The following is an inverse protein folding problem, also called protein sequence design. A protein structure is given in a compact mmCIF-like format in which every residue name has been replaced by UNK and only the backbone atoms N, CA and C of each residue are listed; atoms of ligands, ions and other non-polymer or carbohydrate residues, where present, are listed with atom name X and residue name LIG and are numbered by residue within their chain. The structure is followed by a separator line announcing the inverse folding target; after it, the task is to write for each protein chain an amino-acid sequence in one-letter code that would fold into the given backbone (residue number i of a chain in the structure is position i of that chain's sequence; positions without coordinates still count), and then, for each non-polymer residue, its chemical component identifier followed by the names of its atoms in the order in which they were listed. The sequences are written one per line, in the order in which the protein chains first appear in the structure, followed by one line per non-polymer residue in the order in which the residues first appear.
data_IF_540618815830
#
_entry.id   IF_540618815830
#
_cell.length_a   1.000
_cell.length_b   1.000
_cell.length_c   1.000
_cell.angle_alpha   90.00
_cell.angle_beta   90.00
_cell.angle_gamma   90.00
#
_symmetry.space_group_name_H-M   'P 1'
#
loop_
_entity.id
_entity.type
_entity.pdbx_description
1 polymer ?
#
# COMPACT_ATOMS: atom_id res chain seq x y z
N UNK A 1 -35.51 45.12 -38.77
CA UNK A 1 -34.76 44.21 -39.37
C UNK A 1 -33.65 44.30 -38.52
N UNK A 2 -33.46 45.17 -37.38
CA UNK A 2 -31.92 44.50 -36.30
C UNK A 2 -32.48 43.59 -34.95
N UNK A 3 -33.63 43.37 -34.89
CA UNK A 3 -33.80 42.57 -33.95
C UNK A 3 -33.24 41.03 -34.60
N UNK A 4 -33.42 40.60 -35.92
CA UNK A 4 -32.49 39.44 -36.76
C UNK A 4 -31.27 39.10 -36.38
N UNK A 5 -30.49 40.39 -36.40
CA UNK A 5 -29.11 40.47 -36.32
C UNK A 5 -28.67 40.11 -35.00
N UNK A 6 -29.49 40.31 -34.46
CA UNK A 6 -28.98 40.47 -32.97
C UNK A 6 -29.56 38.57 -32.49
N UNK A 7 -31.00 38.03 -33.06
CA UNK A 7 -30.95 36.57 -32.91
C UNK A 7 -29.39 35.80 -33.45
N UNK A 8 -29.54 36.22 -34.60
CA UNK A 8 -28.70 34.96 -35.24
C UNK A 8 -27.14 35.49 -34.50
N UNK A 9 -26.88 36.58 -33.93
CA UNK A 9 -25.48 36.89 -33.97
C UNK A 9 -25.32 36.35 -32.18
N UNK A 10 -26.45 36.26 -31.49
CA UNK A 10 -26.51 35.34 -30.16
C UNK A 10 -26.76 34.04 -30.32
N UNK A 11 -27.18 33.40 -31.38
CA UNK A 11 -26.89 31.69 -31.83
C UNK A 11 -25.71 31.34 -32.58
N UNK A 12 -25.01 32.19 -33.18
CA UNK A 12 -23.58 32.30 -33.85
C UNK A 12 -22.84 32.01 -32.36
N UNK A 13 -23.12 33.05 -31.33
CA UNK A 13 -21.84 32.91 -30.31
C UNK A 13 -22.04 31.65 -29.64
N UNK A 14 -23.01 31.47 -29.44
CA UNK A 14 -23.93 30.06 -28.38
C UNK A 14 -23.50 28.82 -28.67
N UNK A 15 -23.69 28.48 -30.67
CA UNK A 15 -22.90 27.38 -31.37
C UNK A 15 -21.28 27.53 -31.35
N UNK A 16 -20.98 28.78 -31.24
CA UNK A 16 -19.13 29.34 -31.14
C UNK A 16 -18.68 28.52 -30.14
N UNK A 17 -19.48 28.95 -29.02
CA UNK A 17 -18.68 28.70 -27.90
C UNK A 17 -18.67 27.65 -27.01
N UNK A 18 -20.05 26.79 -27.75
CA UNK A 18 -20.24 25.55 -27.70
C UNK A 18 -19.22 24.41 -28.66
N UNK A 19 -18.53 25.23 -30.18
CA UNK A 19 -18.04 23.69 -30.71
C UNK A 19 -16.46 24.57 -30.13
N UNK A 20 -16.16 25.66 -29.47
CA UNK A 20 -14.75 25.83 -29.14
C UNK A 20 -14.47 25.37 -27.79
N UNK A 21 -15.13 24.72 -27.19
CA UNK A 21 -15.14 24.50 -25.88
C UNK A 21 -14.98 22.51 -25.83
N UNK A 22 -14.66 22.19 -26.46
CA UNK A 22 -15.14 20.60 -27.14
C UNK A 22 -14.01 20.32 -28.26
N UNK A 23 -12.71 20.43 -28.67
CA UNK A 23 -11.54 20.74 -29.61
C UNK A 23 -9.99 20.29 -28.96
N UNK A 24 -10.12 19.71 -27.81
CA UNK A 24 -8.89 18.71 -27.40
C UNK A 24 -8.77 18.04 -28.66
N UNK A 25 -7.59 17.58 -29.55
CA UNK A 25 -7.13 16.53 -30.13
C UNK A 25 -7.75 14.91 -29.58
N UNK A 26 -8.52 14.52 -30.20
CA UNK A 26 -8.70 13.11 -29.44
C UNK A 26 -7.93 12.23 -29.80
N UNK A 27 -6.76 11.87 -29.04
CA UNK A 27 -5.91 10.60 -28.68
C UNK A 27 -7.09 9.98 -29.37
N UNK A 28 -6.19 9.09 -30.02
CA UNK A 28 -6.89 7.54 -29.90
C UNK A 28 -6.13 6.15 -30.42
N UNK A 29 -6.15 5.46 -29.76
CA UNK A 29 -4.88 4.13 -29.57
C UNK A 29 -5.56 2.79 -29.67
N UNK A 30 -5.05 2.25 -31.03
CA UNK A 30 -5.61 0.64 -30.72
C UNK A 30 -4.42 -0.50 -30.63
N UNK A 31 -4.74 -1.28 -29.74
CA UNK A 31 -3.74 -2.52 -29.92
C UNK A 31 -4.34 -3.88 -29.78
N UNK A 32 -4.09 -4.49 -30.75
CA UNK A 32 -4.37 -6.22 -30.94
C UNK A 32 -3.94 -7.16 -30.11
N UNK A 33 -4.49 -8.03 -29.24
CA UNK A 33 -4.17 -8.68 -28.49
C UNK A 33 -5.26 -10.47 -28.71
N UNK A 34 -4.67 -10.95 -29.55
CA UNK A 34 -5.55 -12.62 -29.78
C UNK A 34 -6.75 -11.85 -30.94
N UNK A 35 -7.64 -12.08 -30.52
CA UNK A 35 -8.83 -11.84 -31.41
C UNK A 35 -9.75 -10.36 -31.01
N UNK A 36 -8.78 -9.78 -29.97
CA UNK A 36 -9.27 -8.67 -29.11
C UNK A 36 -8.71 -7.13 -29.93
N UNK A 37 -9.29 -6.42 -30.02
CA UNK A 37 -8.57 -4.88 -29.89
C UNK A 37 -9.11 -3.99 -28.89
N UNK A 38 -7.98 -3.70 -27.89
CA UNK A 38 -8.11 -2.52 -26.94
C UNK A 38 -7.82 -1.55 -27.53
N UNK A 39 -8.98 -0.16 -27.30
CA UNK A 39 -9.16 1.32 -27.48
C UNK A 39 -8.75 1.82 -26.63
N UNK A 40 -7.96 2.42 -26.38
CA UNK A 40 -8.02 3.72 -25.35
C UNK A 40 -8.20 5.15 -26.23
N UNK A 41 -8.69 5.85 -25.14
CA UNK A 41 -9.28 7.31 -25.89
C UNK A 41 -9.19 8.49 -24.72
N UNK A 42 -8.61 9.11 -24.80
CA UNK A 42 -8.00 10.43 -24.19
C UNK A 42 -9.26 11.45 -24.45
N UNK A 43 -9.73 11.93 -23.17
CA UNK A 43 -10.84 12.95 -22.79
C UNK A 43 -10.35 13.78 -21.93
N UNK A 44 -10.93 14.96 -21.77
CA UNK A 44 -11.17 16.17 -20.90
C UNK A 44 -12.52 16.29 -20.43
N UNK A 45 -12.19 16.20 -19.32
CA UNK A 45 -13.06 16.76 -18.20
C UNK A 45 -12.93 18.01 -17.24
N UNK A 46 -13.74 18.44 -16.87
CA UNK A 46 -13.53 20.25 -15.98
C UNK A 46 -14.50 20.22 -15.18
N UNK A 47 -14.05 20.14 -13.92
CA UNK A 47 -14.46 19.57 -12.89
C UNK A 47 -14.26 21.19 -11.64
N UNK A 48 -15.79 21.75 -11.08
CA UNK A 48 -15.44 22.52 -10.09
C UNK A 48 -14.94 22.24 -8.61
N UNK A 49 -13.37 22.97 -8.85
CA UNK A 49 -12.22 22.66 -7.72
C UNK A 49 -13.25 23.46 -6.74
N UNK A 50 -13.82 22.94 -5.58
CA UNK A 50 -14.05 23.84 -4.58
C UNK A 50 -12.94 24.82 -3.65
N UNK A 51 -11.94 23.94 -3.47
CA UNK A 51 -10.46 24.52 -2.56
C UNK A 51 -10.07 25.65 -3.63
N UNK A 52 -10.15 25.77 -4.96
CA UNK A 52 -9.42 26.77 -5.58
C UNK A 52 -10.64 27.79 -6.11
N UNK A 53 -11.98 27.37 -6.07
CA UNK A 53 -12.76 28.30 -6.36
C UNK A 53 -12.85 28.48 -8.04
N UNK A 54 -12.74 27.38 -9.03
CA UNK A 54 -12.07 27.59 -10.50
C UNK A 54 -12.70 26.28 -10.89
N UNK A 55 -12.94 25.88 -11.89
CA UNK A 55 -12.90 24.83 -13.18
C UNK A 55 -11.33 24.14 -13.07
N UNK A 56 -11.06 23.64 -13.37
CA UNK A 56 -9.94 22.34 -13.38
C UNK A 56 -9.76 21.19 -14.36
N UNK A 57 -10.04 21.82 -15.50
CA UNK A 57 -9.53 20.52 -16.78
C UNK A 57 -8.67 19.49 -16.08
N UNK A 58 -9.19 17.99 -16.08
CA UNK A 58 -8.45 17.38 -16.08
C UNK A 58 -8.89 15.90 -17.54
N UNK A 59 -7.06 15.80 -17.73
CA UNK A 59 -7.51 14.66 -19.07
C UNK A 59 -7.79 12.75 -18.11
N UNK A 60 -8.40 12.35 -18.90
CA UNK A 60 -9.00 10.75 -18.68
C UNK A 60 -8.45 9.86 -20.05
N UNK A 61 -8.65 8.90 -19.48
CA UNK A 61 -8.36 7.81 -20.35
C UNK A 61 -9.67 6.37 -20.45
N UNK A 62 -10.75 6.41 -21.62
CA UNK A 62 -11.38 5.49 -21.48
C UNK A 62 -10.57 4.46 -22.02
N UNK A 63 -11.46 3.18 -21.79
CA UNK A 63 -11.13 1.90 -22.49
C UNK A 63 -12.15 1.51 -22.90
N UNK A 64 -12.42 0.54 -24.06
CA UNK A 64 -13.17 0.04 -24.75
C UNK A 64 -12.09 -1.65 -25.47
N UNK A 65 -13.18 -2.77 -25.49
CA UNK A 65 -12.56 -3.82 -25.99
C UNK A 65 -13.74 -4.02 -26.73
N UNK A 66 -12.79 -4.62 -28.06
CA UNK A 66 -13.52 -5.05 -29.15
C UNK A 66 -12.99 -6.56 -29.68
N UNK A 67 -14.24 -7.17 -29.72
CA UNK A 67 -13.29 -8.61 -30.50
C UNK A 67 -14.49 -8.79 -32.05
N UNK A 68 -13.41 -8.90 -32.95
CA UNK A 68 -13.48 -9.21 -34.57
C UNK A 68 -14.86 -8.06 -35.06
N UNK A 69 -14.01 -6.83 -34.80
CA UNK A 69 -14.64 -5.32 -34.65
C UNK A 69 -16.19 -5.29 -34.64
N UNK A 70 -16.62 -6.03 -33.41
CA UNK A 70 -17.56 -5.63 -32.63
C UNK A 70 -17.52 -5.50 -31.10
N UNK A 71 -17.71 -4.49 -30.62
CA UNK A 71 -17.92 -4.10 -28.77
C UNK A 71 -18.10 -5.35 -28.27
N UNK A 72 -17.44 -5.46 -27.51
CA UNK A 72 -17.82 -6.50 -26.19
C UNK A 72 -18.61 -5.75 -25.49
N UNK A 73 -19.62 -7.32 -24.83
CA UNK A 73 -21.13 -6.66 -24.19
C UNK A 73 -20.67 -6.78 -22.54
N UNK A 74 -20.78 -6.08 -21.42
CA UNK A 74 -20.56 -6.26 -20.22
C UNK A 74 -21.82 -6.43 -19.69
N UNK A 75 -22.10 -7.89 -18.97
CA UNK A 75 -23.16 -8.79 -18.19
C UNK A 75 -24.08 -7.76 -17.12
N UNK A 76 -22.84 -7.00 -16.43
CA UNK A 76 -24.02 -5.82 -15.40
C UNK A 76 -23.17 -4.67 -16.12
N UNK A 77 -23.81 -3.31 -15.80
CA UNK A 77 -23.58 -2.39 -15.92
C UNK A 77 -22.22 -1.73 -15.06
N UNK A 78 -21.36 -2.01 -16.22
CA UNK A 78 -19.82 -0.69 -15.85
C UNK A 78 -21.04 0.44 -14.78
N UNK A 79 -20.72 0.81 -13.51
CA UNK A 79 -21.55 1.18 -12.63
C UNK A 79 -21.57 2.79 -13.23
N UNK A 80 -22.16 3.69 -12.53
CA UNK A 80 -22.86 4.63 -12.49
C UNK A 80 -22.80 5.94 -11.47
N UNK A 81 -22.45 5.31 -10.22
CA UNK A 81 -22.28 5.86 -9.00
C UNK A 81 -20.92 6.86 -9.23
N UNK A 82 -20.07 7.03 -10.32
CA UNK A 82 -19.22 8.12 -10.12
C UNK A 82 -19.03 8.86 -11.75
N UNK A 83 -20.66 9.08 -11.84
CA UNK A 83 -20.67 9.23 -13.47
C UNK A 83 -20.06 9.09 -14.31
N UNK A 84 -19.41 7.80 -14.32
CA UNK A 84 -18.64 7.17 -15.61
C UNK A 84 -19.07 5.92 -15.94
N UNK A 85 -19.88 5.91 -17.19
CA UNK A 85 -20.34 4.36 -17.50
C UNK A 85 -19.28 3.81 -18.73
N UNK A 86 -17.93 3.52 -18.51
CA UNK A 86 -16.92 3.39 -19.22
C UNK A 86 -16.18 2.54 -18.12
N UNK A 87 -14.64 1.92 -19.40
CA UNK A 87 -13.83 0.77 -18.57
C UNK A 87 -12.59 2.13 -18.11
N UNK A 88 -12.36 2.13 -16.91
CA UNK A 88 -11.13 2.77 -16.17
C UNK A 88 -9.82 2.32 -16.91
N UNK A 89 -9.52 1.18 -16.85
CA UNK A 89 -8.45 0.08 -16.83
C UNK A 89 -8.70 -1.16 -17.98
N UNK A 90 -8.28 -1.69 -18.80
CA UNK A 90 -7.79 -3.01 -19.57
C UNK A 90 -6.47 -3.55 -19.36
N UNK A 91 -6.39 -4.89 -18.52
CA UNK A 91 -5.42 -5.68 -18.57
C UNK A 91 -5.01 -6.36 -19.62
N UNK A 92 -3.69 -6.80 -19.68
CA UNK A 92 -3.36 -8.44 -20.50
C UNK A 92 -3.32 -9.02 -19.57
N UNK A 93 -3.95 -10.16 -18.95
CA UNK A 93 -3.67 -11.37 -18.03
C UNK A 93 -2.40 -12.12 -19.03
N UNK A 94 -1.11 -11.67 -18.85
CA UNK A 94 -0.33 -12.90 -19.34
C UNK A 94 -0.24 -14.26 -18.76
N UNK A 95 0.04 -14.72 -19.39
CA UNK A 95 0.30 -16.06 -19.28
C UNK A 95 -0.81 -17.37 -18.73
N UNK A 96 -2.27 -16.81 -19.27
CA UNK A 96 -3.14 -17.44 -19.18
C UNK A 96 -3.17 -17.91 -20.61
N UNK A 97 -4.27 -19.55 -20.90
CA UNK A 97 -4.06 -20.51 -21.89
C UNK A 97 -5.05 -19.57 -23.18
N UNK A 98 -5.54 -19.17 -22.82
CA UNK A 98 -6.07 -18.15 -24.19
C UNK A 98 -6.02 -16.73 -23.93
N UNK A 99 -5.90 -15.90 -24.49
CA UNK A 99 -5.88 -14.43 -25.17
C UNK A 99 -7.19 -13.61 -24.13
N UNK A 100 -7.00 -13.41 -22.88
CA UNK A 100 -7.51 -13.22 -21.68
C UNK A 100 -7.21 -11.62 -21.29
N UNK A 101 -8.39 -10.67 -20.99
CA UNK A 101 -8.36 -9.73 -20.58
C UNK A 101 -8.86 -9.29 -19.21
N UNK A 102 -8.51 -8.64 -18.21
CA UNK A 102 -8.69 -8.23 -17.24
C UNK A 102 -9.19 -6.64 -17.42
N UNK A 103 -10.61 -6.09 -17.15
CA UNK A 103 -11.18 -5.28 -17.12
C UNK A 103 -11.70 -4.78 -16.22
N UNK A 104 -11.69 -3.49 -15.92
CA UNK A 104 -12.06 -2.48 -15.00
C UNK A 104 -12.42 -1.24 -14.68
N UNK A 105 -13.68 -1.33 -14.06
CA UNK A 105 -14.01 0.07 -13.31
C UNK A 105 -14.48 -0.11 -12.00
N UNK A 106 -15.14 0.53 -11.56
CA UNK A 106 -15.62 0.05 -9.86
C UNK A 106 -15.79 -1.27 -9.69
N UNK A 107 -16.17 -2.56 -11.03
CA UNK A 107 -16.57 -3.81 -10.93
C UNK A 107 -15.35 -4.28 -11.74
N UNK A 108 -14.81 -5.53 -11.46
CA UNK A 108 -13.79 -5.93 -12.40
C UNK A 108 -14.44 -7.19 -12.67
N UNK A 109 -14.01 -7.32 -14.39
CA UNK A 109 -14.49 -8.08 -15.07
C UNK A 109 -13.34 -8.98 -16.01
N UNK A 110 -13.43 -10.39 -16.11
CA UNK A 110 -12.67 -11.64 -17.22
C UNK A 110 -13.45 -11.46 -18.35
N UNK A 111 -12.42 -11.16 -19.31
CA UNK A 111 -12.68 -11.43 -21.00
C UNK A 111 -11.97 -12.68 -21.17
N UNK A 112 -12.15 -13.80 -21.96
CA UNK A 112 -11.71 -14.79 -22.10
C UNK A 112 -12.07 -14.77 -23.66
N UNK A 113 -10.96 -15.27 -24.58
CA UNK A 113 -11.26 -15.80 -25.59
C UNK A 113 -12.03 -16.85 -26.05
N UNK A 114 -12.67 -17.42 -26.84
CA UNK A 114 -13.73 -18.80 -26.43
C UNK A 114 -13.81 -18.95 -28.01
N UNK A 115 -13.01 -19.94 -28.36
CA UNK A 115 -13.39 -19.86 -29.99
C UNK A 115 -13.57 -18.47 -31.02
N UNK A 116 -14.82 -18.89 -31.85
CA UNK A 116 -15.22 -17.43 -32.58
C UNK A 116 -15.82 -16.42 -31.78
N UNK A 117 -16.07 -16.57 -30.45
CA UNK A 117 -16.86 -15.59 -29.73
C UNK A 117 -15.79 -15.32 -28.14
N UNK A 118 -16.57 -14.62 -27.33
CA UNK A 118 -15.55 -14.28 -26.06
C UNK A 118 -16.93 -14.79 -25.22
N UNK A 119 -16.08 -15.06 -23.48
CA UNK A 119 -16.72 -14.91 -22.55
C UNK A 119 -16.38 -13.78 -21.78
N UNK A 120 -17.92 -13.19 -20.86
CA UNK A 120 -17.54 -12.25 -19.87
C UNK A 120 -18.23 -12.99 -18.62
N UNK A 121 -16.62 -13.08 -17.44
CA UNK A 121 -16.94 -13.19 -16.07
C UNK A 121 -16.84 -12.20 -15.40
N UNK A 122 -17.68 -11.30 -14.31
CA UNK A 122 -17.67 -10.52 -13.58
C UNK A 122 -16.59 -11.51 -12.07
N UNK A 123 -15.80 -10.35 -12.10
CA UNK A 123 -14.72 -11.43 -10.99
C UNK A 123 -15.02 -10.41 -9.74
N UNK A 124 -15.61 -9.35 -9.69
CA UNK A 124 -15.65 -8.46 -8.08
C UNK A 124 -16.60 -7.37 -8.90
N UNK A 125 -17.77 -7.13 -8.02
CA UNK A 125 -19.02 -6.25 -8.47
C UNK A 125 -19.00 -5.16 -7.33
N UNK A 126 -19.02 -4.08 -7.34
CA UNK A 126 -18.94 -3.02 -7.12
C UNK A 126 -19.05 -3.21 -5.04
N UNK A 127 -17.56 -2.73 -4.45
CA UNK A 127 -17.46 -2.53 -3.03
C UNK A 127 -17.59 -0.96 -3.40
N UNK A 128 -17.17 -0.17 -1.93
CA UNK A 128 -16.62 1.09 -1.61
C UNK A 128 -15.89 1.06 -2.16
N UNK A 129 -14.58 0.22 -2.27
CA UNK A 129 -12.93 0.77 -1.86
C UNK A 129 -12.71 0.73 -3.54
N UNK A 130 -11.46 1.09 -3.86
CA UNK A 130 -10.90 0.64 -4.94
C UNK A 130 -10.27 -0.66 -5.56
N UNK A 131 -10.49 -1.19 -6.70
CA UNK A 131 -10.50 -2.35 -6.67
C UNK A 131 -8.49 -2.70 -6.60
N UNK A 132 -8.25 -3.66 -5.62
CA UNK A 132 -6.42 -4.24 -5.43
C UNK A 132 -6.20 -5.59 -5.84
N UNK A 133 -5.19 -5.14 -6.78
CA UNK A 133 -4.22 -6.24 -7.43
C UNK A 133 -3.04 -6.52 -6.25
N UNK A 134 -2.85 -8.15 -6.26
CA UNK A 134 -1.72 -8.62 -6.18
C UNK A 134 -1.38 -9.96 -6.20
N UNK A 135 -0.28 -9.97 -6.88
CA UNK A 135 0.33 -11.79 -7.17
C UNK A 135 0.89 -11.98 -5.94
N UNK A 136 0.75 -13.35 -5.32
CA UNK A 136 1.20 -14.29 -4.38
C UNK A 136 1.63 -14.68 -4.52
N UNK A 137 3.03 -14.93 -5.39
CA UNK A 137 3.79 -15.57 -5.98
C UNK A 137 5.36 -15.19 -7.01
N UNK A 138 4.85 -13.84 -7.20
CA UNK A 138 5.49 -13.14 -7.99
C UNK A 138 7.31 -13.07 -7.89
N UNK A 139 7.45 -13.15 -6.49
CA UNK A 139 8.75 -12.63 -5.71
C UNK A 139 9.24 -13.83 -5.39
N UNK A 140 10.10 -14.72 -5.99
CA UNK A 140 10.72 -15.91 -5.32
C UNK A 140 9.59 -16.59 -4.50
N UNK A 141 8.36 -17.02 -5.32
CA UNK A 141 7.41 -17.60 -4.36
C UNK A 141 6.55 -16.89 -3.30
N UNK A 142 6.95 -15.50 -3.27
CA UNK A 142 5.87 -14.66 -2.36
C UNK A 142 4.92 -13.88 -3.04
N UNK A 143 4.33 -13.30 -2.11
CA UNK A 143 3.33 -12.01 -2.71
C UNK A 143 4.15 -10.40 -3.03
N UNK A 144 4.08 -9.97 -4.38
CA UNK A 144 4.48 -8.66 -4.78
C UNK A 144 3.66 -7.69 -3.96
N UNK A 145 4.13 -6.23 -4.47
CA UNK A 145 3.25 -5.21 -4.02
C UNK A 145 1.77 -5.02 -4.36
N UNK A 146 0.94 -5.03 -3.69
CA UNK A 146 -0.39 -4.87 -4.04
C UNK A 146 -0.57 -3.43 -4.79
N UNK A 147 -1.68 -3.25 -5.86
CA UNK A 147 -1.66 -2.30 -6.59
C UNK A 147 -2.93 -1.79 -6.68
N UNK A 148 -3.83 -0.67 -7.22
CA UNK A 148 -5.05 -0.20 -7.25
C UNK A 148 -5.07 0.12 -8.34
N UNK A 149 -6.58 -0.06 -8.59
CA UNK A 149 -7.12 -0.02 -10.02
C UNK A 149 -7.88 1.49 -9.89
N UNK A 150 -6.65 2.34 -10.89
CA UNK A 150 -7.36 3.85 -10.79
C UNK A 150 -7.49 4.24 -12.21
N UNK A 151 -8.88 4.69 -12.63
CA UNK A 151 -8.69 5.33 -14.01
C UNK A 151 -7.57 6.15 -14.36
N UNK A 152 -7.47 6.10 -15.59
CA UNK A 152 -6.35 6.58 -16.27
C UNK A 152 -6.15 8.35 -16.25
N UNK A 153 -5.59 8.61 -16.32
CA UNK A 153 -4.91 10.11 -16.26
C UNK A 153 -3.59 10.64 -17.75
N UNK A 154 -3.41 12.16 -17.34
CA UNK A 154 -2.70 12.89 -18.17
C UNK A 154 -1.04 11.68 -18.26
N UNK A 155 -0.93 11.13 -17.15
CA UNK A 155 0.25 10.55 -16.96
C UNK A 155 0.51 8.80 -17.49
N UNK A 156 -0.82 8.63 -17.60
CA UNK A 156 -0.86 7.47 -17.94
C UNK A 156 -0.43 7.27 -19.54
N UNK A 157 0.44 6.37 -20.17
CA UNK A 157 0.87 6.20 -20.95
C UNK A 157 -0.39 5.25 -21.46
N UNK A 158 -0.37 5.90 -23.10
CA UNK A 158 -1.17 5.02 -24.63
C UNK A 158 -0.18 4.54 -25.48
N UNK A 159 1.09 4.06 -25.31
CA UNK A 159 1.59 3.45 -26.18
C UNK A 159 1.84 1.80 -25.80
N UNK A 160 1.16 1.31 -24.70
CA UNK A 160 0.87 -0.33 -24.79
C UNK A 160 -0.53 -0.22 -23.54
N UNK A 161 -1.41 -1.08 -23.65
CA UNK A 161 -2.26 -1.36 -22.65
C UNK A 161 -0.95 -1.78 -21.21
N UNK A 162 -1.45 -1.60 -20.26
CA UNK A 162 -0.75 -2.06 -19.15
C UNK A 162 -0.94 -3.70 -19.06
N UNK A 163 0.07 -4.61 -18.46
CA UNK A 163 -0.23 -5.75 -18.52
C UNK A 163 0.18 -6.60 -17.21
N UNK A 164 -0.34 -7.53 -16.45
CA UNK A 164 -0.70 -8.37 -15.68
C UNK A 164 0.02 -9.62 -15.73
N UNK A 165 1.41 -10.00 -15.07
CA UNK A 165 2.04 -10.60 -15.01
C UNK A 165 3.04 -10.61 -14.33
N UNK A 166 4.11 -11.92 -13.76
CA UNK A 166 4.81 -11.72 -12.92
C UNK A 166 4.96 -12.97 -11.63
N UNK A 167 3.53 -13.63 -11.96
CA UNK A 167 3.16 -15.27 -11.16
C UNK A 167 2.19 -15.73 -11.11
N UNK A 168 1.61 -17.16 -10.96
CA UNK A 168 0.79 -18.15 -11.31
C UNK A 168 -0.84 -17.22 -10.65
N UNK A 169 -0.29 -17.12 -9.27
CA UNK A 169 -2.01 -16.71 -8.54
C UNK A 169 -1.90 -15.14 -8.40
N UNK A 170 -2.74 -14.67 -9.20
CA UNK A 170 -3.42 -13.23 -8.65
C UNK A 170 -4.27 -13.29 -8.46
N UNK A 171 -4.40 -12.79 -7.01
CA UNK A 171 -5.61 -12.20 -6.13
C UNK A 171 -6.00 -10.89 -6.38
N UNK A 172 -7.43 -10.85 -6.14
CA UNK A 172 -8.13 -9.35 -6.29
C UNK A 172 -9.01 -9.57 -5.19
N UNK A 173 -8.95 -7.78 -4.59
CA UNK A 173 -9.54 -7.61 -3.41
C UNK A 173 -9.41 -8.23 -2.05
N UNK A 174 -8.38 -8.94 -2.02
CA UNK A 174 -8.79 -10.24 -1.18
C UNK A 174 -9.80 -11.27 -0.44
N UNK A 175 -10.15 -11.13 -1.77
CA UNK A 175 -11.51 -12.29 -2.05
C UNK A 175 -11.61 -13.41 -2.77
N UNK A 176 -10.40 -13.02 -3.79
CA UNK A 176 -10.70 -13.66 -5.17
C UNK A 176 -8.91 -14.25 -5.41
N UNK A 177 -9.17 -15.60 -5.58
CA UNK A 177 -7.38 -15.87 -6.47
C UNK A 177 -7.52 -16.37 -7.72
N UNK A 178 -6.77 -16.21 -8.53
CA UNK A 178 -7.03 -16.70 -9.90
C UNK A 178 -5.62 -17.81 -10.21
N UNK A 179 -6.02 -18.42 -10.54
CA UNK A 179 -4.86 -19.77 -10.85
C UNK A 179 -4.88 -19.38 -12.55
N UNK A 180 -3.91 -18.38 -12.54
CA UNK A 180 -3.91 -18.25 -14.26
C UNK A 180 -3.50 -18.88 -15.67
N UNK A 181 -2.95 -19.99 -14.93
CA UNK A 181 -2.66 -20.96 -16.12
C UNK A 181 -3.66 -21.92 -16.39
N UNK A 182 -4.22 -22.44 -15.10
CA UNK A 182 -5.46 -23.08 -15.01
C UNK A 182 -6.88 -22.43 -15.15
N UNK A 183 -6.87 -21.26 -15.05
CA UNK A 183 -8.06 -20.14 -14.98
C UNK A 183 -9.16 -20.42 -14.00
N UNK A 184 -8.77 -21.35 -13.01
CA UNK A 184 -9.71 -21.52 -11.91
C UNK A 184 -9.66 -20.48 -11.15
N UNK A 185 -10.84 -20.01 -10.52
CA UNK A 185 -11.45 -19.00 -9.27
C UNK A 185 -11.73 -19.34 -8.18
N UNK A 186 -11.12 -19.22 -7.12
CA UNK A 186 -11.41 -19.33 -5.74
C UNK A 186 -11.48 -18.39 -5.12
N UNK A 187 -12.99 -18.44 -4.80
CA UNK A 187 -13.39 -17.12 -3.86
C UNK A 187 -13.08 -17.63 -2.64
N UNK A 188 -12.18 -16.69 -1.67
CA UNK A 188 -12.88 -16.90 -0.68
C UNK A 188 -12.54 -16.07 0.77
N UNK A 189 -13.25 -15.93 2.36
CA UNK A 189 -13.58 -14.79 3.53
C UNK A 189 -14.86 -14.19 2.67
N UNK A 190 -15.93 -15.59 2.19
CA UNK A 190 -17.12 -15.02 1.30
C UNK A 190 -17.90 -14.56 2.07
N UNK A 191 -18.13 -14.93 3.82
CA UNK A 191 -19.25 -14.39 4.76
C UNK A 191 -18.46 -13.45 5.34
N UNK A 192 -17.74 -12.84 4.71
CA UNK A 192 -16.79 -11.85 5.78
C UNK A 192 -16.29 -12.51 7.53
N UNK A 193 -15.93 -13.25 7.42
CA UNK A 193 -15.63 -14.07 8.63
C UNK A 193 -14.75 -13.83 9.51
N UNK A 194 -14.79 -12.91 10.55
CA UNK A 194 -13.94 -12.78 11.77
C UNK A 194 -13.51 -14.04 12.65
N UNK A 195 -12.44 -14.31 12.92
CA UNK A 195 -12.37 -15.86 13.73
C UNK A 195 -11.33 -14.64 14.70
N UNK A 196 -12.17 -15.69 16.07
CA UNK A 196 -11.19 -15.15 16.94
C UNK A 196 -11.66 -13.68 16.94
N UNK A 197 -12.47 -12.72 16.68
CA UNK A 197 -12.39 -11.44 16.57
C UNK A 197 -11.05 -10.33 15.81
N UNK A 198 -10.66 -11.46 14.99
CA UNK A 198 -9.62 -10.38 13.81
C UNK A 198 -9.76 -9.88 12.83
N UNK A 199 -9.37 -9.52 12.10
CA UNK A 199 -9.69 -9.38 10.63
C UNK A 199 -8.21 -9.47 9.68
N UNK A 200 -8.28 -9.44 9.04
CA UNK A 200 -7.12 -8.87 8.01
C UNK A 200 -6.64 -7.65 7.78
N UNK A 201 -5.98 -7.24 8.09
CA UNK A 201 -5.19 -5.86 7.66
C UNK A 201 -4.41 -5.54 6.59
N UNK A 202 -4.59 -4.84 5.56
CA UNK A 202 -3.42 -4.86 4.58
C UNK A 202 -3.41 -5.49 3.74
N UNK A 203 -2.25 -5.40 2.24
CA UNK A 203 -2.06 -7.08 1.84
C UNK A 203 -1.49 -8.01 1.97
N UNK A 204 -1.09 -8.85 1.38
CA UNK A 204 -1.12 -10.26 1.44
C UNK A 204 0.49 -10.04 1.78
N UNK A 205 1.23 -10.77 3.14
CA UNK A 205 2.47 -10.71 3.55
C UNK A 205 3.21 -11.94 2.64
N UNK A 206 2.52 -13.34 3.41
CA UNK A 206 3.23 -14.74 2.73
C UNK A 206 2.07 -15.30 1.90
N UNK A 207 2.78 -15.90 1.38
CA UNK A 207 2.17 -16.98 0.52
C UNK A 207 2.98 -18.44 1.23
N UNK A 208 1.94 -19.79 1.26
CA UNK A 208 2.56 -20.72 1.80
C UNK A 208 3.46 -21.30 0.84
N UNK A 209 4.07 -22.52 1.00
CA UNK A 209 4.96 -23.22 -0.04
C UNK A 209 4.26 -23.99 -0.94
N UNK A 210 3.36 -24.40 -0.44
CA UNK A 210 2.25 -25.43 -0.76
C UNK A 210 1.38 -24.93 -2.21
N UNK A 211 1.26 -23.09 -2.02
CA UNK A 211 0.30 -22.05 -2.88
C UNK A 211 -1.03 -22.65 -2.60
N UNK A 212 -1.61 -22.65 -1.15
CA UNK A 212 -2.87 -22.83 -0.67
C UNK A 212 -3.43 -22.12 0.12
N UNK A 213 -2.01 -21.49 0.84
CA UNK A 213 -2.66 -20.49 2.27
C UNK A 213 -1.97 -19.07 2.35
N UNK A 214 -2.71 -17.89 2.67
CA UNK A 214 -2.48 -16.88 2.17
C UNK A 214 -1.97 -16.70 3.75
N UNK A 215 -1.33 -15.35 4.04
CA UNK A 215 -0.67 -15.08 5.14
C UNK A 215 -1.28 -13.31 4.94
N UNK A 216 -2.01 -12.40 6.27
CA UNK A 216 -2.23 -11.70 5.93
C UNK A 216 -1.78 -10.51 7.66
N UNK A 217 -1.34 -9.46 8.08
CA UNK A 217 -1.44 -8.56 9.14
C UNK A 217 -2.89 -8.59 9.14
N UNK A 218 -3.14 -8.71 10.47
CA UNK A 218 -4.54 -8.29 11.68
C UNK A 218 -4.70 -8.07 12.47
N UNK A 219 -6.11 -7.53 12.59
CA UNK A 219 -5.96 -6.79 13.82
C UNK A 219 -7.40 -6.74 14.67
N UNK A 220 -7.14 -7.32 15.86
CA UNK A 220 -8.24 -7.53 16.73
C UNK A 220 -9.42 -6.13 16.64
N UNK A 221 -10.30 -6.25 16.29
CA UNK A 221 -11.97 -5.75 16.28
C UNK A 221 -12.53 -5.34 17.59
N UNK A 222 -11.99 -4.21 17.84
CA UNK A 222 -12.48 -3.54 19.10
C UNK A 222 -14.00 -3.13 19.25
N UNK A 223 -14.48 -2.62 18.23
CA UNK A 223 -15.81 -2.14 17.86
C UNK A 223 -16.86 -3.00 17.94
N UNK A 224 -16.70 -4.72 18.07
CA UNK A 224 -17.66 -5.45 17.61
C UNK A 224 -18.01 -6.32 18.74
N UNK A 225 -16.80 -6.38 19.67
CA UNK A 225 -16.40 -7.17 21.07
C UNK A 225 -16.53 -6.16 22.05
N UNK A 226 -16.32 -6.52 23.39
CA UNK A 226 -16.47 -6.04 24.80
C UNK A 226 -15.13 -6.98 25.39
N UNK A 227 -14.84 -7.27 24.48
CA UNK A 227 -13.17 -8.24 24.87
C UNK A 227 -12.05 -7.36 24.72
N UNK A 228 -11.10 -8.08 25.95
CA UNK A 228 -10.05 -7.59 25.76
C UNK A 228 -8.62 -8.63 24.69
N UNK A 229 -8.06 -8.24 23.90
CA UNK A 229 -7.82 -9.10 23.46
C UNK A 229 -5.94 -9.38 24.10
N UNK A 230 -5.48 -10.34 24.20
CA UNK A 230 -3.62 -10.63 25.01
C UNK A 230 -3.37 -10.05 23.94
N UNK A 231 -3.23 -9.77 22.79
CA UNK A 231 -2.26 -8.98 22.03
C UNK A 231 -3.65 -8.30 20.81
N UNK A 232 -3.14 -7.25 20.60
CA UNK A 232 -3.89 -6.69 19.54
C UNK A 232 -3.87 -6.98 18.09
N UNK A 233 -2.60 -7.49 17.78
CA UNK A 233 -2.41 -8.18 16.36
C UNK A 233 -2.27 -9.42 15.86
N UNK A 234 -2.19 -9.97 15.07
CA UNK A 234 -1.91 -11.12 14.49
C UNK A 234 -1.54 -11.58 12.82
N UNK A 235 -1.47 -12.40 12.54
CA UNK A 235 -1.15 -12.98 11.74
C UNK A 235 -2.55 -14.28 11.09
N UNK A 236 -3.23 -13.44 10.33
CA UNK A 236 -5.01 -14.08 9.44
C UNK A 236 -4.08 -14.85 8.30
N UNK A 237 -4.21 -16.04 8.33
CA UNK A 237 -4.46 -16.88 7.41
C UNK A 237 -5.17 -17.73 6.53
N UNK A 238 -5.96 -17.87 5.45
CA UNK A 238 -6.60 -18.18 4.52
C UNK A 238 -6.34 -19.34 3.49
N UNK A 239 -7.02 -20.72 3.98
CA UNK A 239 -6.77 -21.79 3.01
C UNK A 239 -7.53 -21.09 1.83
N UNK A 240 -7.50 -20.67 0.36
CA UNK A 240 -8.21 -19.71 -0.48
C UNK A 240 -8.78 -21.48 -1.00
N UNK A 241 -8.65 -22.42 -1.02
CA UNK A 241 -9.94 -23.24 -2.05
C UNK A 241 -10.55 -23.66 -0.75
N UNK A 242 -10.66 -24.02 0.74
CA UNK A 242 -11.18 -24.48 1.11
C UNK A 242 -12.10 -23.63 2.40
N UNK A 243 -11.93 -22.28 1.91
CA UNK A 243 -12.58 -20.99 2.53
C UNK A 243 -12.73 -20.98 4.10
N UNK A 244 -10.88 -21.83 4.64
CA UNK A 244 -10.59 -22.15 6.12
C UNK A 244 -9.91 -20.60 6.64
N UNK A 245 -10.20 -20.57 7.65
CA UNK A 245 -9.42 -19.26 8.11
C UNK A 245 -8.85 -19.38 9.67
N UNK A 246 -7.58 -19.53 9.75
CA UNK A 246 -7.02 -19.17 11.00
C UNK A 246 -6.19 -18.09 11.33
N UNK A 247 -6.44 -17.98 12.32
CA UNK A 247 -5.57 -16.60 13.36
C UNK A 247 -4.33 -17.08 14.20
N UNK A 248 -3.15 -16.43 14.00
CA UNK A 248 -1.99 -16.75 14.99
C UNK A 248 -1.51 -15.37 15.99
N UNK A 249 -2.22 -15.66 16.89
CA UNK A 249 -2.28 -13.81 17.92
C UNK A 249 -0.59 -13.69 17.90
N UNK A 250 -0.26 -12.77 17.87
CA UNK A 250 1.66 -12.17 18.24
C UNK A 250 1.77 -10.90 18.70
N UNK A 251 2.41 -11.30 20.12
CA UNK A 251 3.17 -10.10 20.88
C UNK A 251 3.85 -9.10 20.35
N UNK A 252 3.65 -7.96 20.11
CA UNK A 252 4.66 -7.34 20.13
C UNK A 252 6.19 -6.96 20.39
N UNK A 253 5.98 -7.40 21.71
CA UNK A 253 7.26 -7.60 22.00
C UNK A 253 8.41 -8.40 21.41
N UNK A 254 7.84 -9.62 21.56
CA UNK A 254 8.54 -11.20 20.92
C UNK A 254 9.09 -10.68 19.64
N UNK A 255 8.05 -10.12 18.70
CA UNK A 255 8.30 -10.11 17.19
C UNK A 255 8.99 -8.76 16.73
N UNK A 256 9.56 -7.90 18.08
CA UNK A 256 9.95 -6.71 17.90
C UNK A 256 9.09 -5.70 16.86
N UNK A 257 7.99 -6.09 16.98
CA UNK A 257 6.96 -4.98 15.97
C UNK A 257 6.39 -3.57 16.50
N UNK A 258 6.60 -2.40 16.31
CA UNK A 258 6.44 -1.20 16.67
C UNK A 258 4.91 -0.49 16.45
N UNK A 259 4.85 -0.84 14.93
CA UNK A 259 3.63 -0.81 14.03
C UNK A 259 3.02 -1.82 13.42
N UNK A 260 1.67 -2.18 13.27
CA UNK A 260 0.65 -2.69 12.19
C UNK A 260 1.89 -2.50 10.82
N UNK A 261 1.79 -1.64 10.38
CA UNK A 261 2.35 -1.23 9.51
C UNK A 261 3.70 -1.79 9.13
N UNK A 262 4.48 -2.01 9.43
CA UNK A 262 6.11 -2.38 9.41
C UNK A 262 5.77 -3.99 9.43
N UNK A 263 4.59 -4.46 9.42
CA UNK A 263 4.77 -5.73 9.31
C UNK A 263 4.92 -6.17 7.53
N UNK A 264 6.29 -6.35 7.18
CA UNK A 264 6.84 -6.94 5.87
C UNK A 264 6.92 -8.33 5.80
N UNK A 265 7.37 -8.57 4.69
CA UNK A 265 7.97 -10.04 4.26
C UNK A 265 9.46 -9.98 5.35
N UNK A 266 9.88 -9.30 5.62
CA UNK A 266 11.54 -9.40 5.96
C UNK A 266 11.26 -10.06 7.48
N UNK A 267 9.76 -9.00 8.31
CA UNK A 267 9.37 -9.18 9.30
C UNK A 267 8.67 -10.27 9.66
N UNK A 268 8.35 -10.75 8.45
CA UNK A 268 7.27 -11.97 9.06
C UNK A 268 8.47 -13.39 8.61
N UNK A 269 9.53 -13.34 7.78
CA UNK A 269 10.76 -14.25 7.49
C UNK A 269 11.48 -14.39 8.67
N UNK A 270 11.88 -12.97 9.65
CA UNK A 270 11.99 -13.12 11.00
C UNK A 270 11.40 -13.77 12.44
N UNK A 271 10.51 -13.80 11.93
CA UNK A 271 9.39 -13.74 13.19
C UNK A 271 8.45 -15.31 12.82
N UNK A 272 8.12 -15.70 12.09
CA UNK A 272 8.18 -16.92 11.26
C UNK A 272 7.92 -17.77 10.34
N UNK A 273 7.47 -18.93 10.43
CA UNK A 273 7.52 -19.82 8.91
C UNK A 273 6.71 -21.09 8.51
N UNK A 274 6.82 -21.27 7.62
CA UNK A 274 5.63 -22.37 6.91
C UNK A 274 6.06 -23.38 7.51
N UNK A 275 5.70 -24.35 8.21
CA UNK A 275 5.83 -25.80 8.52
C UNK A 275 4.87 -26.63 8.04
N UNK A 276 5.20 -28.01 6.80
CA UNK A 276 3.90 -28.11 6.24
C UNK A 276 4.54 -30.04 7.06
N UNK A 277 3.53 -29.89 7.66
CA UNK A 277 3.57 -31.81 8.34
C UNK A 277 1.87 -32.89 8.05
N UNK A 278 2.43 -33.66 8.19
CA UNK A 278 1.19 -34.51 6.98
C UNK A 278 -0.01 -34.22 6.01
N UNK A 279 1.15 -33.28 5.08
CA UNK A 279 0.32 -32.59 3.59
C UNK A 279 -0.78 -31.44 4.30
N UNK A 280 -0.56 -30.95 5.53
CA UNK A 280 -0.96 -29.74 6.37
C UNK A 280 0.02 -28.69 6.25
N UNK A 281 -0.14 -27.81 5.76
CA UNK A 281 0.62 -26.13 5.81
C UNK A 281 0.54 -25.53 6.92
N UNK A 282 0.93 -25.30 8.18
CA UNK A 282 0.63 -24.56 8.99
C UNK A 282 1.63 -23.53 8.94
N UNK A 283 0.96 -22.31 9.79
CA UNK A 283 1.72 -21.07 9.63
C UNK A 283 2.15 -21.18 11.55
N UNK A 284 3.67 -20.95 11.74
CA UNK A 284 4.13 -21.09 13.35
C UNK A 284 4.51 -19.79 13.66
N UNK A 285 5.31 -19.55 14.91
CA UNK A 285 6.13 -18.87 15.18
C UNK A 285 7.96 -19.22 15.42
N UNK A 286 8.80 -18.45 14.89
CA UNK A 286 9.85 -19.15 15.13
C UNK A 286 10.48 -18.71 15.81
N UNK A 287 10.33 -19.19 17.26
CA UNK A 287 10.89 -19.04 18.41
C UNK A 287 12.57 -19.07 18.09
N UNK A 288 13.07 -18.06 18.55
CA UNK A 288 14.31 -17.12 18.59
C UNK A 288 14.66 -17.81 19.95
N UNK A 289 16.44 -18.57 19.42
CA UNK A 289 17.04 -19.09 20.78
C UNK A 289 17.37 -17.96 22.03
N UNK A 290 16.89 -16.56 21.82
CA UNK A 290 17.61 -15.68 22.47
C UNK A 290 16.60 -14.74 22.20
N UNK A 291 16.20 -13.53 22.77
CA UNK A 291 14.91 -12.50 22.03
C UNK A 291 15.63 -11.78 21.46
N UNK A 292 14.82 -10.89 20.47
CA UNK A 292 16.03 -10.18 19.86
C UNK A 292 16.03 -9.01 20.24
N UNK A 293 16.70 -8.05 20.11
CA UNK A 293 17.08 -6.70 20.86
C UNK A 293 16.25 -6.41 20.11
N UNK A 294 15.75 -4.71 20.69
CA UNK A 294 15.36 -3.54 19.97
C UNK A 294 16.15 -3.23 19.61
N UNK A 295 16.25 -2.44 18.73
CA UNK A 295 17.26 -1.65 18.03
C UNK A 295 16.29 -0.05 17.34
N UNK A 296 16.88 0.82 16.92
CA UNK A 296 16.84 2.12 16.62
C UNK A 296 16.24 1.99 15.35
N UNK A 297 14.82 2.90 14.86
CA UNK A 297 14.31 3.04 13.25
C UNK A 297 14.26 4.48 12.61
N UNK A 298 14.82 4.14 11.79
CA UNK A 298 14.07 5.37 10.78
C UNK A 298 12.80 5.58 9.91
N UNK A 299 12.46 6.90 10.49
CA UNK A 299 10.99 7.36 9.78
C UNK A 299 11.52 8.78 9.18
N UNK A 300 11.30 9.01 8.30
CA UNK A 300 11.51 10.20 7.52
C UNK A 300 12.57 10.70 7.05
N UNK A 301 13.56 11.90 7.92
CA UNK A 301 14.61 11.74 8.38
C UNK A 301 15.03 12.16 10.15
N UNK A 302 14.56 11.25 10.46
CA UNK A 302 14.74 10.88 11.92
C UNK A 302 14.44 9.70 12.48
N UNK A 303 15.79 9.23 13.61
CA UNK A 303 15.96 8.54 14.24
C UNK A 303 15.60 8.10 15.14
N UNK A 304 15.13 6.85 15.40
CA UNK A 304 14.05 6.89 16.61
C UNK A 304 14.81 5.29 17.46
N UNK A 305 14.29 5.69 18.83
CA UNK A 305 14.66 4.46 19.91
C UNK A 305 13.52 4.36 20.87
N UNK A 306 12.65 2.98 19.86
CA UNK A 306 11.71 2.87 20.83
C UNK A 306 11.34 1.51 21.51
N UNK A 307 10.74 0.68 22.15
CA UNK A 307 10.39 1.41 23.90
C UNK A 307 11.52 1.47 24.40
N UNK A 308 12.15 2.37 25.08
CA UNK A 308 13.17 2.71 26.58
C UNK A 308 13.04 3.43 27.12
N UNK A 309 13.50 3.81 28.34
CA UNK A 309 13.32 4.31 29.66
C UNK A 309 14.25 6.19 29.59
N UNK A 310 14.19 6.68 30.20
CA UNK A 310 14.72 8.19 30.56
C UNK A 310 16.06 8.11 29.90
N UNK A 311 16.93 6.74 30.90
CA UNK A 311 18.41 7.13 30.94
C UNK A 311 18.78 6.42 28.97
N UNK A 312 18.42 6.29 28.16
CA UNK A 312 18.57 5.85 27.40
C UNK A 312 18.97 7.24 26.41
N UNK A 313 18.27 8.13 26.68
CA UNK A 313 18.11 9.89 25.78
C UNK A 313 19.53 10.15 26.32
N UNK A 314 20.04 10.21 27.59
CA UNK A 314 21.41 10.41 28.40
C UNK A 314 22.62 9.71 27.38
N UNK A 315 22.11 8.47 27.16
CA UNK A 315 23.46 7.16 27.08
C UNK A 315 23.43 7.44 24.87
N UNK A 316 22.03 8.07 24.80
CA UNK A 316 22.40 8.05 22.97
C UNK A 316 23.00 9.70 22.91
N UNK A 317 22.66 10.52 24.03
CA UNK A 317 23.44 12.02 24.04
C UNK A 317 24.81 11.57 23.82
N UNK A 318 25.44 11.33 24.97
CA UNK A 318 27.01 10.66 25.32
C UNK A 318 27.19 9.55 23.78
N UNK A 319 26.96 8.97 22.96
CA UNK A 319 26.85 8.36 21.77
C UNK A 319 27.27 8.85 20.76
N UNK A 320 26.42 10.45 20.71
CA UNK A 320 26.07 11.10 19.64
C UNK A 320 27.47 12.26 19.46
N UNK A 321 28.17 12.94 20.72
CA UNK A 321 29.14 13.55 21.32
C UNK A 321 30.41 12.51 21.06
N UNK A 322 30.75 11.42 21.48
CA UNK A 322 31.82 10.45 21.35
C UNK A 322 31.82 10.32 19.89
N UNK A 323 31.03 9.75 19.28
CA UNK A 323 31.10 9.87 17.77
C UNK A 323 31.43 10.84 16.55
N UNK A 324 31.19 12.20 17.04
CA UNK A 324 31.50 13.51 16.48
C UNK A 324 32.68 13.65 17.30
N UNK A 325 33.51 12.72 17.93
CA UNK A 325 34.54 13.63 18.97
C UNK A 325 34.17 15.05 19.91
N UNK A 326 33.11 15.20 19.95
CA UNK A 326 33.28 16.67 20.71
C UNK A 326 33.11 16.71 22.12
N UNK A 327 32.90 17.87 23.13
CA UNK A 327 32.84 17.61 24.33
C UNK A 327 31.04 17.95 25.09
N UNK A 328 30.88 18.43 26.47
CA UNK A 328 29.89 18.84 26.82
C UNK A 328 29.94 20.88 26.37
N UNK A 329 30.80 20.97 25.34
CA UNK A 329 30.87 22.11 25.07
C UNK A 329 29.67 22.88 24.19
N UNK A 330 29.76 21.66 23.04
CA UNK A 330 29.05 21.17 22.00
C UNK A 330 27.46 20.64 22.14
N UNK A 331 27.59 21.10 23.48
CA UNK A 331 25.07 20.92 23.71
C UNK A 331 25.32 22.36 23.65
N UNK A 332 24.81 22.75 22.92
CA UNK A 332 24.36 24.71 22.98
C UNK A 332 23.39 24.84 23.66
N UNK A 333 22.41 24.25 24.11
CA UNK A 333 21.05 24.00 24.94
C UNK A 333 20.93 22.93 25.45
N UNK A 334 19.92 22.53 26.52
CA UNK A 334 18.88 22.00 27.33
C UNK A 334 17.71 22.71 27.64
N UNK A 335 16.42 21.99 27.34
CA UNK A 335 15.29 22.38 27.40
C UNK A 335 14.78 21.32 27.93
N UNK A 336 13.46 21.74 28.34
CA UNK A 336 12.15 21.01 28.84
C UNK A 336 10.97 21.81 28.37
N UNK A 337 10.21 20.33 27.78
CA UNK A 337 8.94 21.08 26.71
C UNK A 337 8.13 20.03 27.49
N UNK A 338 6.56 20.30 27.78
CA UNK A 338 5.80 19.33 27.87
C UNK A 338 5.17 18.54 27.21
N UNK A 339 5.39 18.55 25.35
CA UNK A 339 5.03 18.11 24.75
C UNK A 339 5.86 16.56 24.22
N UNK A 340 7.24 17.14 24.30
CA UNK A 340 8.47 16.72 23.41
C UNK A 340 9.29 16.43 24.86
N UNK A 341 9.22 16.33 26.18
CA UNK A 341 10.26 16.16 27.20
C UNK A 341 10.92 17.25 27.32
N UNK A 342 12.67 16.33 27.27
CA UNK A 342 13.89 16.69 27.67
C UNK A 342 14.31 17.03 26.41
N UNK A 343 14.98 18.33 25.34
CA UNK A 343 15.28 18.34 24.28
C UNK A 343 17.07 18.91 24.26
N UNK A 344 18.00 18.24 23.61
CA UNK A 344 19.30 18.76 23.58
C UNK A 344 19.46 19.74 22.30
N UNK A 345 19.94 20.41 22.19
CA UNK A 345 20.55 20.54 20.69
C UNK A 345 22.45 20.57 20.55
N UNK A 346 22.63 20.08 19.92
CA UNK A 346 24.41 19.34 20.05
C UNK A 346 24.78 20.01 18.68
N UNK A 347 25.97 20.49 18.87
CA UNK A 347 26.54 21.29 17.14
C UNK A 347 27.55 22.27 17.40
N UNK A 348 28.38 21.81 16.65
CA UNK A 348 29.66 22.57 16.35
C UNK A 348 29.56 23.40 14.31
N UNK A 349 30.19 24.20 14.56
CA UNK A 349 30.51 24.88 13.41
C UNK A 349 28.95 24.72 12.09
N UNK A 350 28.95 23.75 11.31
CA UNK A 350 27.05 23.23 10.48
C UNK A 350 26.61 22.55 11.00
N UNK A 351 27.02 21.73 11.86
CA UNK A 351 26.67 20.46 11.73
C UNK A 351 26.03 20.92 13.29
N UNK A 352 24.24 20.84 13.08
CA UNK A 352 23.50 20.96 14.14
C UNK A 352 22.39 20.57 14.49
N UNK A 353 22.61 19.02 15.32
CA UNK A 353 21.28 18.43 15.60
C UNK A 353 20.47 18.71 16.84
N UNK A 354 19.41 17.97 16.39
CA UNK A 354 18.06 17.97 17.75
C UNK A 354 17.95 17.00 18.02
N UNK A 355 17.94 16.48 19.61
CA UNK A 355 18.41 15.16 20.21
C UNK A 355 16.86 15.43 21.18
N UNK A 356 15.78 14.46 21.36
CA UNK A 356 14.39 14.84 22.36
C UNK A 356 14.31 13.69 22.77
N UNK A 357 13.62 13.74 24.13
CA UNK A 357 13.27 12.03 24.87
C UNK A 357 12.05 12.35 25.29
N UNK A 358 11.09 11.20 25.64
CA UNK A 358 9.51 11.67 26.20
C UNK A 358 8.91 9.74 25.96
N UNK A 359 8.51 9.70 27.52
CA UNK A 359 7.77 8.82 27.65
C UNK A 359 7.71 7.15 26.96
N UNK A 360 8.95 6.67 26.79
CA UNK A 360 9.70 5.56 26.43
C UNK A 360 10.15 5.53 24.60
N UNK A 361 10.70 6.77 23.98
CA UNK A 361 10.91 7.40 22.99
C UNK A 361 12.00 8.25 23.24
N UNK A 362 13.26 8.11 22.21
CA UNK A 362 13.87 8.95 21.99
C UNK A 362 14.39 9.51 20.70
N UNK A 363 14.03 10.44 20.32
CA UNK A 363 14.45 11.12 18.70
C UNK A 363 15.58 11.71 18.72
N UNK A 364 16.26 11.78 17.06
CA UNK A 364 17.38 12.01 16.61
C UNK A 364 17.30 12.63 15.30
N UNK A 365 17.28 14.23 14.98
CA UNK A 365 17.38 14.83 13.78
C UNK A 365 18.09 15.64 13.78
N UNK A 366 18.41 16.75 12.37
CA UNK A 366 19.13 17.62 11.96
C UNK A 366 18.17 18.85 12.64
N UNK A 367 19.04 20.17 12.42
CA UNK A 367 17.68 21.14 13.02
C UNK A 367 16.70 21.71 12.22
N UNK A 368 15.64 21.24 12.91
CA UNK A 368 14.11 21.33 12.42
C UNK A 368 14.03 22.81 11.69
N UNK A 369 14.65 23.80 12.35
CA UNK A 369 14.33 25.30 11.55
C UNK A 369 15.76 25.58 11.31
N UNK A 370 16.48 25.16 10.52
CA UNK A 370 17.88 25.38 10.02
C UNK A 370 17.71 25.16 8.13
N UNK A 371 18.50 25.72 7.54
CA UNK A 371 18.40 25.74 6.45
C UNK A 371 18.73 24.11 6.13
N UNK A 372 18.19 22.94 5.04
CA UNK A 372 18.44 21.87 4.82
C UNK A 372 19.60 21.45 4.28
N UNK A 373 20.27 21.00 5.12
CA UNK A 373 21.77 20.36 4.31
C UNK A 373 20.98 18.53 4.10
N UNK A 374 22.00 18.43 2.91
CA UNK A 374 21.47 16.70 2.85
C UNK A 374 22.64 15.64 3.51
N UNK A 375 24.10 16.81 3.66
CA UNK A 375 24.98 16.06 4.29
C UNK A 375 24.31 16.03 5.92
N UNK A 376 24.11 16.86 6.44
CA UNK A 376 23.56 16.65 7.45
C UNK A 376 22.57 15.52 8.00
N UNK A 377 21.68 15.42 7.12
CA UNK A 377 20.53 14.07 6.91
C UNK A 377 21.67 12.89 6.88
N UNK A 378 22.72 12.84 5.57
CA UNK A 378 23.72 11.91 5.92
C UNK A 378 24.12 11.31 7.01
N UNK A 379 24.77 12.10 7.96
CA UNK A 379 25.46 12.05 8.96
C UNK A 379 24.51 11.36 10.43
N UNK A 380 23.14 11.91 10.54
CA UNK A 380 22.30 11.63 11.18
C UNK A 380 21.65 9.99 10.75
N UNK A 381 21.60 9.63 9.62
CA UNK A 381 21.72 8.26 9.22
C UNK A 381 23.08 7.22 9.85
N UNK A 382 24.06 8.21 9.48
CA UNK A 382 25.45 7.21 9.69
C UNK A 382 25.15 7.12 11.19
N UNK A 383 25.53 7.82 12.22
CA UNK A 383 25.39 8.40 13.70
C UNK A 383 24.26 6.93 14.09
N UNK A 384 22.88 7.18 13.69
CA UNK A 384 21.60 5.92 13.96
C UNK A 384 21.88 4.63 13.84
N UNK A 385 22.85 4.38 12.48
CA UNK A 385 22.62 3.04 12.04
C UNK A 385 24.10 2.31 12.80
N UNK A 386 25.50 3.64 13.28
CA UNK A 386 26.41 2.89 13.93
C UNK A 386 25.83 2.80 15.60
N UNK A 387 25.24 3.68 16.14
CA UNK A 387 24.23 3.42 17.57
C UNK A 387 23.24 1.87 17.01
N UNK A 388 22.94 1.39 16.27
CA UNK A 388 21.92 0.25 16.20
C UNK A 388 23.50 -0.99 15.93
N UNK A 389 24.44 -0.66 15.31
CA UNK A 389 25.79 -1.51 15.41
C UNK A 389 26.10 -2.13 17.22
N UNK A 390 25.62 -0.64 17.78
CA UNK A 390 25.68 -0.98 19.34
C UNK A 390 24.85 -2.02 19.97
N UNK A 391 23.80 -1.52 19.91
CA UNK A 391 22.47 -1.82 20.18
C UNK A 391 22.19 -3.33 20.18
N UNK A 392 22.64 -3.76 18.44
CA UNK A 392 22.57 -5.91 18.29
C UNK A 392 23.74 -6.31 18.97
N UNK A 393 24.52 -6.02 20.15
CA UNK A 393 25.60 -6.26 20.87
C UNK A 393 24.97 -6.95 21.97
N UNK A 394 23.91 -6.15 22.54
CA UNK A 394 22.96 -6.55 23.72
C UNK A 394 23.25 -5.37 24.50
N UNK A 395 24.47 -4.29 24.38
CA UNK A 395 24.19 -3.21 24.88
C UNK A 395 23.33 -2.39 25.30
N UNK A 396 22.92 -1.43 26.80
CA UNK A 396 21.86 -1.03 26.94
C UNK A 396 20.94 -1.70 26.65
N UNK A 397 20.58 -3.34 26.97
CA UNK A 397 19.19 -4.12 26.50
C UNK A 397 18.36 -3.67 28.02
N UNK A 398 19.31 -2.99 29.06
CA UNK A 398 18.43 -3.02 30.54
C UNK A 398 17.87 -1.71 30.62
N UNK A 399 17.68 -0.64 29.42
CA UNK A 399 17.10 0.62 29.12
C UNK A 399 16.01 0.59 27.88
N UNK A 400 15.64 -0.69 27.46
CA UNK A 400 14.69 -1.07 26.90
C UNK A 400 13.74 -1.61 27.89
N UNK A 401 12.73 -0.89 27.42
CA UNK A 401 11.24 -1.22 28.06
C UNK A 401 10.14 -2.09 27.41
N UNK A 402 9.11 -2.18 27.21
CA UNK A 402 8.21 -3.06 26.42
C UNK A 402 6.95 -2.29 25.96
N UNK A 403 6.66 -2.74 24.92
CA UNK A 403 5.06 -2.14 23.95
C UNK A 403 4.48 -2.58 24.98
N UNK A 404 3.08 -1.69 25.06
CA UNK A 404 1.75 -2.31 25.91
C UNK A 404 1.14 -3.16 24.30
N UNK A 405 0.81 -4.30 25.07
CA UNK A 405 0.28 -5.54 23.52
C UNK A 405 -0.96 -4.87 22.93
N UNK A 406 -1.96 -3.88 24.18
CA UNK A 406 -3.26 -3.59 23.38
C UNK A 406 -3.10 -2.07 23.85
N UNK A 407 -3.30 -1.26 22.93
CA UNK A 407 -3.42 0.46 23.15
C UNK A 407 -4.61 0.56 23.94
N UNK A 408 -4.87 1.34 24.32
CA UNK A 408 -5.91 1.99 25.69
C UNK A 408 -6.25 2.97 24.95
N UNK A 409 -7.25 3.56 24.13
CA UNK A 409 -7.93 4.76 23.82
C UNK A 409 -8.74 5.59 25.04
#
# INVERSE_FOLDING_TARGET
MIGVIVAVLIIAVGFGIKKQYFSSEKEVKEFTYGPFVIRMERFTTSDFNMNYGKFVKRQNIDYSVWHHGKLVEFPAKLQSNTGFSHLWRVYILKDAPVPTLIAGSQSVFMITAKDNTYEVKPLEVQSSDFIKFQWLDAINGHPDDAFELFMGDERTSMEHPDTLQGGKYLMINQKLVIDVPGMEMYYFNKDSRYVDNYDKDGDALSFSPDNKVIAFPGHFQTWNSNETPTYENALVTYDFRKDGIKVLPNSKNETRLYKVEDMNIDWFNTNFMWETTNGETILQFRKPKKPYIWQGYFRDDFYYIFPTDEAMLLIFKQFVLDYMKWTSKEVLSEKYHEYTGRVYQLGKDKSVFHLAGKENEVIFSDDLYGESDDSIHTLVKDIGNAFNEVLKTGKYKEHNTAIPEVETY
#
